data_IF_036024808776
#
_entry.id   IF_036024808776
#
_cell.length_a   1.000
_cell.length_b   1.000
_cell.length_c   1.000
_cell.angle_alpha   90.00
_cell.angle_beta   90.00
_cell.angle_gamma   90.00
#
_symmetry.space_group_name_H-M   'P 1'
#
loop_
_entity.id
_entity.type
_entity.pdbx_description
1 polymer ?
#
# COMPACT_ATOMS: atom_id res chain seq x y z
N UNK A 1 29.38 8.51 -11.12
CA UNK A 1 28.45 7.95 -10.55
C UNK A 1 27.71 6.99 -11.53
N UNK A 2 27.94 5.63 -11.36
CA UNK A 2 27.43 4.50 -11.84
C UNK A 2 26.08 4.90 -11.70
N UNK A 3 24.97 4.79 -12.73
CA UNK A 3 23.87 4.84 -12.17
C UNK A 3 23.83 3.35 -12.32
N UNK A 4 23.20 2.30 -11.87
CA UNK A 4 22.55 1.27 -11.24
C UNK A 4 21.36 1.26 -12.53
N UNK A 5 21.62 0.22 -13.71
CA UNK A 5 20.82 -0.14 -14.86
C UNK A 5 19.41 -0.38 -14.25
N UNK A 6 18.64 0.59 -14.46
CA UNK A 6 16.83 0.37 -14.03
C UNK A 6 16.48 -1.23 -14.45
N UNK A 7 15.99 -1.40 -14.16
CA UNK A 7 15.60 -3.20 -14.02
C UNK A 7 14.27 -2.53 -15.08
N UNK A 8 14.26 -2.58 -16.15
CA UNK A 8 13.11 -2.24 -17.50
C UNK A 8 12.20 -3.29 -16.94
N UNK A 9 12.59 -4.80 -16.75
CA UNK A 9 11.75 -5.91 -16.51
C UNK A 9 10.42 -5.21 -15.28
N UNK A 10 11.23 -5.02 -14.47
CA UNK A 10 10.47 -4.82 -12.91
C UNK A 10 9.49 -3.70 -13.49
N UNK A 11 9.92 -2.91 -14.45
CA UNK A 11 8.81 -1.45 -14.59
C UNK A 11 8.11 -2.00 -15.70
N UNK A 12 8.26 -2.44 -16.28
CA UNK A 12 6.47 -3.07 -17.35
C UNK A 12 6.01 -4.10 -16.50
N UNK A 13 6.59 -4.77 -15.94
CA UNK A 13 6.10 -5.89 -14.61
C UNK A 13 4.70 -4.73 -13.60
N UNK A 14 5.24 -4.05 -13.13
CA UNK A 14 4.41 -3.29 -12.41
C UNK A 14 3.45 -2.55 -12.97
N UNK A 15 3.40 -1.75 -14.40
CA UNK A 15 2.53 -1.34 -15.52
C UNK A 15 1.44 -2.62 -15.51
N UNK A 16 1.92 -3.21 -16.07
CA UNK A 16 1.19 -4.58 -16.55
C UNK A 16 0.24 -5.15 -14.98
N UNK A 17 0.68 -5.34 -14.05
CA UNK A 17 0.24 -5.23 -12.63
C UNK A 17 -0.66 -4.37 -12.69
N UNK A 18 -0.37 -2.96 -12.19
CA UNK A 18 -1.12 -1.86 -12.27
C UNK A 18 -2.40 -2.07 -12.96
N UNK A 19 -2.18 -2.21 -14.48
CA UNK A 19 -3.76 -2.36 -15.49
C UNK A 19 -4.65 -3.44 -14.75
N UNK A 20 -3.65 -4.74 -14.16
CA UNK A 20 -4.85 -6.19 -13.52
C UNK A 20 -5.89 -5.42 -12.51
N UNK A 21 -4.69 -4.32 -11.84
CA UNK A 21 -5.86 -3.90 -10.40
C UNK A 21 -7.01 -3.29 -11.13
N UNK A 22 -6.50 -1.98 -11.80
CA UNK A 22 -7.44 -1.49 -12.53
C UNK A 22 -8.96 -2.03 -13.35
N UNK A 23 -8.04 -3.07 -13.32
CA UNK A 23 -9.27 -4.24 -14.56
C UNK A 23 -10.47 -4.45 -13.51
N UNK A 24 -9.66 -5.38 -12.06
CA UNK A 24 -10.40 -5.77 -10.91
C UNK A 24 -11.56 -5.23 -10.36
N UNK A 25 -10.96 -3.32 -10.48
CA UNK A 25 -12.13 -2.28 -9.93
C UNK A 25 -13.25 -2.13 -10.92
N UNK A 26 -12.56 -2.06 -12.44
CA UNK A 26 -13.89 -1.44 -13.36
C UNK A 26 -14.76 -2.71 -13.01
N UNK A 27 -14.41 -4.21 -13.11
CA UNK A 27 -14.91 -5.39 -12.33
C UNK A 27 -16.46 -4.95 -11.92
N UNK A 28 -15.78 -4.16 -10.22
CA UNK A 28 -16.65 -3.88 -9.20
C UNK A 28 -17.83 -2.88 -9.63
N UNK A 29 -17.25 -1.94 -10.15
CA UNK A 29 -18.10 -0.71 -10.87
C UNK A 29 -18.98 -0.75 -11.84
N UNK A 30 -18.75 -2.00 -13.07
CA UNK A 30 -19.80 -2.34 -13.86
C UNK A 30 -20.20 -3.86 -13.87
N UNK A 31 -21.41 -3.97 -14.27
CA UNK A 31 -22.62 -5.47 -14.50
C UNK A 31 -22.44 -5.75 -13.53
N UNK A 32 -23.80 -6.25 -12.66
CA UNK A 32 -24.25 -7.01 -11.87
C UNK A 32 -24.50 -8.56 -12.61
N UNK A 33 -24.08 -8.71 -13.85
CA UNK A 33 -24.57 -10.06 -14.21
C UNK A 33 -23.58 -10.73 -15.15
N UNK A 34 -22.30 -10.41 -15.38
CA UNK A 34 -21.17 -11.23 -16.36
C UNK A 34 -20.07 -11.95 -15.29
N UNK A 35 -20.06 -13.06 -15.55
CA UNK A 35 -19.16 -14.11 -14.94
C UNK A 35 -17.63 -13.21 -15.70
N UNK A 36 -16.94 -11.82 -15.87
CA UNK A 36 -15.72 -11.74 -16.48
C UNK A 36 -14.93 -12.23 -15.86
N UNK A 37 -14.12 -13.19 -15.99
CA UNK A 37 -12.90 -14.19 -15.56
C UNK A 37 -12.01 -12.78 -15.61
N UNK A 38 -11.71 -12.03 -16.38
CA UNK A 38 -10.73 -10.91 -16.40
C UNK A 38 -10.15 -10.11 -15.23
N UNK A 39 -9.74 -10.52 -14.58
CA UNK A 39 -8.87 -9.27 -13.58
C UNK A 39 -9.87 -9.63 -11.84
N UNK A 40 -10.29 -10.98 -12.06
CA UNK A 40 -11.51 -11.56 -10.72
C UNK A 40 -10.12 -11.59 -9.55
N UNK A 41 -8.54 -12.11 -9.61
CA UNK A 41 -7.64 -12.70 -9.57
C UNK A 41 -6.57 -10.93 -9.00
N UNK A 42 -7.11 -10.14 -9.30
CA UNK A 42 -6.44 -8.99 -9.70
C UNK A 42 -5.75 -8.61 -7.89
N UNK A 43 -6.73 -8.62 -7.02
CA UNK A 43 -5.42 -8.24 -5.60
C UNK A 43 -4.19 -8.96 -5.33
N UNK A 44 -4.19 -10.10 -6.41
CA UNK A 44 -2.83 -10.81 -6.18
C UNK A 44 -1.73 -10.06 -6.35
N UNK A 45 -2.05 -8.84 -7.28
CA UNK A 45 -1.30 -7.80 -8.24
C UNK A 45 -0.94 -7.10 -6.69
N UNK A 46 -1.76 -6.81 -5.92
CA UNK A 46 -1.10 -5.83 -4.91
C UNK A 46 0.31 -7.15 -3.79
N UNK A 47 0.32 -8.14 -3.83
CA UNK A 47 1.23 -8.47 -3.05
C UNK A 47 2.10 -8.58 -4.26
N UNK A 48 2.57 -8.47 -5.16
CA UNK A 48 3.59 -8.46 -6.41
C UNK A 48 4.39 -6.45 -5.80
N UNK A 49 3.52 -5.81 -5.97
CA UNK A 49 4.11 -4.49 -5.17
C UNK A 49 4.41 -4.33 -3.67
N UNK A 50 4.03 -5.05 -2.99
CA UNK A 50 4.37 -5.48 -1.81
C UNK A 50 6.23 -5.98 -1.72
N UNK A 51 6.02 -7.22 -2.44
CA UNK A 51 7.18 -7.65 -2.65
C UNK A 51 8.48 -6.65 -3.34
N UNK A 52 7.92 -6.28 -4.32
CA UNK A 52 8.74 -5.02 -5.25
C UNK A 52 9.23 -4.26 -4.21
N UNK A 53 8.48 -3.37 -2.91
CA UNK A 53 8.92 -2.70 -2.51
C UNK A 53 9.44 -3.14 -1.07
N UNK A 54 9.01 -4.12 -0.77
CA UNK A 54 10.25 -5.15 -0.24
C UNK A 54 12.02 -4.87 -0.42
N UNK A 55 11.89 -5.61 -1.14
CA UNK A 55 12.83 -5.66 -2.08
C UNK A 55 14.08 -4.28 -2.50
N UNK A 56 12.92 -3.52 -3.13
CA UNK A 56 13.64 -2.27 -3.13
C UNK A 56 14.34 -1.38 -2.29
N UNK A 57 13.29 -1.33 -0.81
CA UNK A 57 13.56 -1.39 0.79
C UNK A 57 14.81 -1.92 0.62
N UNK A 58 15.32 -3.20 0.95
CA UNK A 58 17.10 -3.84 1.04
C UNK A 58 17.92 -3.88 0.38
N UNK A 59 17.30 -3.02 -0.98
CA UNK A 59 18.49 -2.64 -1.96
C UNK A 59 19.27 -1.33 -1.19
N UNK A 60 17.98 -0.68 -1.02
CA UNK A 60 18.51 0.48 -0.56
C UNK A 60 19.02 1.12 0.83
N UNK A 61 18.73 0.27 1.71
CA UNK A 61 19.88 -0.19 3.11
C UNK A 61 21.07 -0.39 2.55
N UNK A 62 21.02 -1.55 1.74
CA UNK A 62 22.43 -2.00 1.56
C UNK A 62 23.29 -1.04 0.67
N UNK A 63 22.64 -0.15 -0.13
CA UNK A 63 23.65 0.84 -0.76
C UNK A 63 23.86 1.97 0.28
N UNK A 64 23.40 2.17 1.31
CA UNK A 64 23.48 3.18 2.32
C UNK A 64 24.64 2.74 3.38
N UNK A 65 24.78 1.51 3.92
CA UNK A 65 25.29 0.97 4.62
C UNK A 65 27.06 1.16 4.38
N UNK A 66 27.28 1.83 2.70
CA UNK A 66 28.19 2.12 2.98
C UNK A 66 29.05 3.87 3.52
N UNK A 67 28.19 4.24 3.77
CA UNK A 67 27.87 5.61 4.43
C UNK A 67 27.17 5.53 6.09
N UNK A 68 28.68 5.29 6.92
CA UNK A 68 27.84 4.93 8.29
C UNK A 68 27.18 6.68 8.94
N UNK A 69 25.96 6.18 8.80
CA UNK A 69 25.21 7.36 9.67
C UNK A 69 24.86 6.40 10.85
N UNK A 70 24.91 6.85 12.14
CA UNK A 70 24.86 6.29 13.43
C UNK A 70 23.26 6.13 14.03
N UNK A 71 22.90 7.35 13.22
CA UNK A 71 21.29 7.83 13.13
C UNK A 71 19.97 6.99 12.95
N UNK A 72 20.03 5.48 13.07
CA UNK A 72 19.19 5.00 12.22
C UNK A 72 17.63 5.03 12.18
N UNK A 73 17.36 6.08 13.57
CA UNK A 73 15.65 6.55 13.51
C UNK A 73 15.89 7.61 11.99
N UNK A 74 16.57 8.90 12.39
CA UNK A 74 16.80 9.97 11.53
C UNK A 74 16.74 9.29 9.47
N UNK A 75 17.47 8.19 9.90
CA UNK A 75 17.62 7.64 8.27
C UNK A 75 16.45 7.24 7.81
N UNK A 76 15.56 6.29 8.92
CA UNK A 76 13.70 6.22 8.56
C UNK A 76 13.18 6.81 8.21
N UNK A 77 13.05 7.96 8.91
CA UNK A 77 12.70 8.95 8.90
C UNK A 77 12.56 9.71 7.23
N UNK A 78 14.03 9.85 7.10
CA UNK A 78 14.22 10.62 5.64
C UNK A 78 13.69 9.74 4.49
N UNK A 79 14.05 8.16 5.08
CA UNK A 79 13.47 7.26 3.47
C UNK A 79 12.34 7.33 3.88
N UNK A 80 11.08 7.39 4.47
CA UNK A 80 9.97 7.19 4.72
C UNK A 80 9.63 8.78 3.70
N UNK A 81 9.45 9.56 4.56
CA UNK A 81 9.34 11.30 4.26
C UNK A 81 10.05 11.51 2.57
N UNK A 82 11.18 10.65 2.04
CA UNK A 82 11.15 10.56 0.53
C UNK A 82 10.06 9.94 -0.33
N UNK A 83 9.84 8.83 0.07
CA UNK A 83 8.77 8.05 -0.57
C UNK A 83 7.46 8.75 -0.57
N UNK A 84 7.23 9.21 0.70
CA UNK A 84 6.09 9.66 0.68
C UNK A 84 6.06 11.03 -0.64
N UNK A 85 7.15 11.87 -0.22
CA UNK A 85 7.71 12.95 -1.17
C UNK A 85 6.93 12.60 -3.09
N UNK A 86 7.91 11.28 -3.30
CA UNK A 86 8.16 10.94 -4.73
C UNK A 86 5.84 10.52 -5.14
N UNK A 87 5.46 10.22 -3.78
CA UNK A 87 3.55 9.75 -3.89
C UNK A 87 2.83 10.72 -4.25
N UNK A 88 2.93 11.60 -3.26
CA UNK A 88 2.14 12.45 -2.34
C UNK A 88 1.25 13.76 -3.78
N UNK A 89 2.28 14.18 -4.97
CA UNK A 89 1.52 14.85 -5.73
C UNK A 89 0.93 13.55 -6.63
N UNK A 90 1.14 12.66 -7.18
CA UNK A 90 -0.01 11.91 -7.45
C UNK A 90 -1.09 11.89 -6.63
N UNK A 91 -0.91 11.06 -5.51
CA UNK A 91 -2.18 10.91 -4.65
C UNK A 91 -2.94 12.40 -4.68
N UNK A 92 -2.64 13.21 -4.26
CA UNK A 92 -3.19 14.42 -3.93
C UNK A 92 -3.81 14.56 -5.05
N UNK A 93 -3.40 14.70 -6.39
CA UNK A 93 -4.62 14.95 -7.49
C UNK A 93 -5.40 14.15 -7.69
N UNK A 94 -5.02 12.84 -7.35
CA UNK A 94 -6.39 11.65 -7.07
C UNK A 94 -6.97 11.85 -6.02
N UNK A 95 -6.86 12.19 -5.07
CA UNK A 95 -8.06 12.74 -4.48
C UNK A 95 -8.75 13.57 -4.18
N UNK A 96 -8.16 14.55 -5.06
CA UNK A 96 -9.02 15.69 -5.47
C UNK A 96 -9.77 15.44 -6.58
N UNK A 97 -9.72 14.53 -7.16
CA UNK A 97 -10.81 14.28 -8.71
C UNK A 97 -11.94 13.09 -7.99
N UNK A 98 -11.57 12.11 -6.73
CA UNK A 98 -12.18 11.24 -6.34
C UNK A 98 -13.11 12.02 -5.33
N UNK A 99 -12.72 12.96 -4.82
CA UNK A 99 -13.10 14.32 -3.68
C UNK A 99 -14.41 14.72 -4.55
N UNK A 100 -14.32 15.21 -5.39
CA UNK A 100 -15.34 16.37 -6.50
C UNK A 100 -16.18 15.82 -6.67
N UNK A 101 -15.75 14.34 -7.19
CA UNK A 101 -16.70 13.07 -8.19
C UNK A 101 -17.47 12.86 -7.16
N UNK A 102 -17.42 12.48 -5.87
CA UNK A 102 -18.10 12.14 -4.88
C UNK A 102 -19.43 13.13 -4.19
N UNK A 103 -18.64 14.70 -4.25
CA UNK A 103 -19.66 15.94 -3.79
C UNK A 103 -20.72 15.51 -5.41
N UNK A 104 -20.43 15.47 -6.56
CA UNK A 104 -21.25 15.58 -7.25
C UNK A 104 -22.31 14.09 -7.07
N UNK A 105 -21.70 13.31 -7.44
CA UNK A 105 -22.70 11.82 -7.38
C UNK A 105 -23.53 11.50 -6.24
N UNK A 106 -22.95 11.89 -4.98
CA UNK A 106 -23.72 12.15 -3.81
C UNK A 106 -24.62 12.92 -3.29
N UNK A 107 -23.95 14.13 -4.30
CA UNK A 107 -25.25 15.83 -4.22
C UNK A 107 -24.64 15.98 -2.46
N UNK A 108 -23.54 15.92 -1.99
CA UNK A 108 -23.15 16.39 -0.22
C UNK A 108 -23.80 17.81 -0.40
N UNK A 109 -24.07 18.28 0.68
CA UNK A 109 -24.47 19.49 1.22
C UNK A 109 -23.33 20.23 1.50
N UNK A 110 -23.55 21.78 1.80
CA UNK A 110 -22.13 22.57 2.28
C UNK A 110 -21.65 21.83 3.18
N UNK A 111 -22.28 21.55 3.86
CA UNK A 111 -22.08 21.36 5.62
C UNK A 111 -21.15 19.40 5.55
N UNK A 112 -21.73 18.73 4.35
CA UNK A 112 -21.43 17.37 4.60
C UNK A 112 -19.81 17.68 3.64
N UNK A 113 -19.76 18.68 2.64
CA UNK A 113 -18.37 18.86 2.17
C UNK A 113 -17.68 19.29 3.21
N UNK A 114 -17.92 20.43 3.99
CA UNK A 114 -16.67 20.70 4.82
C UNK A 114 -16.43 19.61 6.25
N UNK A 115 -17.17 18.77 6.77
CA UNK A 115 -17.19 17.22 7.42
C UNK A 115 -16.47 16.63 6.75
N UNK A 116 -16.22 16.69 5.25
CA UNK A 116 -15.19 15.28 4.41
C UNK A 116 -14.42 15.48 4.40
N UNK A 117 -14.23 17.24 3.74
CA UNK A 117 -12.71 17.92 3.92
C UNK A 117 -11.96 17.77 5.19
N UNK A 118 -12.39 17.99 5.94
CA UNK A 118 -11.42 18.45 7.79
C UNK A 118 -10.98 16.71 7.65
N UNK A 119 -12.25 15.82 7.90
CA UNK A 119 -11.85 14.29 7.81
C UNK A 119 -10.65 13.96 7.12
N UNK A 120 -10.52 14.50 5.70
CA UNK A 120 -9.77 13.91 4.44
C UNK A 120 -8.30 13.93 5.30
N UNK A 121 -8.10 15.03 6.25
CA UNK A 121 -6.65 14.82 6.86
C UNK A 121 -6.52 12.95 7.09
N UNK A 122 -6.89 12.54 7.38
CA UNK A 122 -6.94 10.91 7.97
C UNK A 122 -6.27 10.34 6.60
N UNK A 123 -6.74 10.37 5.51
CA UNK A 123 -6.72 9.82 4.36
C UNK A 123 -5.43 10.73 3.75
N UNK A 124 -4.96 11.71 3.73
CA UNK A 124 -3.52 12.44 3.11
C UNK A 124 -2.84 12.54 4.18
N UNK A 125 -2.99 12.02 5.34
CA UNK A 125 -1.24 11.45 6.04
C UNK A 125 -1.57 9.59 6.15
N UNK A 126 -1.98 9.62 5.12
CA UNK A 126 -1.93 7.65 5.01
C UNK A 126 -2.34 7.12 6.22
N UNK A 127 -3.20 7.28 6.97
CA UNK A 127 -3.08 6.61 8.36
C UNK A 127 -4.57 5.44 8.30
N UNK A 128 -4.84 5.23 7.24
CA UNK A 128 -6.11 4.12 7.43
C UNK A 128 -6.24 2.79 7.93
N UNK A 129 -4.72 2.49 7.89
CA UNK A 129 -4.61 0.98 8.59
C UNK A 129 -3.91 1.19 9.97
N UNK A 130 -3.63 2.73 10.39
CA UNK A 130 -3.87 2.64 11.77
C UNK A 130 -4.76 1.75 12.38
N UNK A 131 -5.82 2.03 11.69
CA UNK A 131 -7.52 2.29 12.67
C UNK A 131 -8.13 3.41 12.42
N UNK A 132 -7.50 4.23 12.35
CA UNK A 132 -8.13 5.47 12.20
C UNK A 132 -9.03 5.65 10.77
N UNK A 133 -10.12 4.99 10.88
CA UNK A 133 -11.54 4.95 10.16
C UNK A 133 -12.10 6.13 10.09
N UNK A 134 -11.95 7.14 8.74
CA UNK A 134 -12.88 8.09 8.95
C UNK A 134 -13.03 8.16 7.39
N UNK A 135 -13.87 9.38 6.42
CA UNK A 135 -13.88 9.39 5.24
C UNK A 135 -13.37 9.04 4.32
N UNK A 136 -13.50 8.84 3.23
CA UNK A 136 -12.91 8.25 2.49
C UNK A 136 -13.00 8.61 0.59
N UNK A 137 -12.00 9.51 0.16
CA UNK A 137 -12.29 9.73 -1.30
C UNK A 137 -11.86 8.65 -2.00
N UNK A 138 -10.55 7.68 -1.85
CA UNK A 138 -10.06 6.78 -2.83
C UNK A 138 -10.05 5.87 -1.93
N UNK A 139 -11.23 4.57 -2.32
CA UNK A 139 -11.49 3.12 -2.02
C UNK A 139 -9.80 2.42 -1.70
N UNK A 140 -8.64 2.44 -2.63
CA UNK A 140 -7.52 1.96 -2.63
C UNK A 140 -6.31 2.61 -1.52
N UNK A 141 -7.17 3.44 -0.92
CA UNK A 141 -5.49 4.25 -0.17
C UNK A 141 -5.02 3.21 0.82
N UNK A 142 -5.85 2.11 1.23
CA UNK A 142 -5.52 1.15 2.38
C UNK A 142 -4.01 0.45 2.11
N UNK A 143 -3.54 0.14 0.90
CA UNK A 143 -2.49 -0.11 0.47
C UNK A 143 -1.36 0.94 0.61
N UNK A 144 -1.50 2.29 0.20
CA UNK A 144 -0.28 2.84 0.65
C UNK A 144 0.12 3.14 2.36
N UNK A 145 -1.39 3.22 3.01
CA UNK A 145 -1.14 3.32 4.38
C UNK A 145 -0.66 2.16 4.54
N UNK A 146 -0.86 0.64 4.41
CA UNK A 146 -0.21 -0.33 5.02
C UNK A 146 1.31 -0.69 4.52
N UNK A 147 1.64 -0.06 3.35
CA UNK A 147 3.02 0.04 2.77
C UNK A 147 3.79 1.01 3.94
N UNK A 148 2.95 2.41 4.14
CA UNK A 148 4.08 3.12 5.13
C UNK A 148 4.59 2.63 6.42
N UNK A 149 3.25 1.93 6.98
CA UNK A 149 3.44 2.28 8.23
C UNK A 149 4.41 0.93 8.34
N UNK A 150 4.56 -0.53 7.13
CA UNK A 150 4.99 -1.43 7.80
C UNK A 150 6.97 -1.18 7.32
N UNK A 151 6.89 0.15 6.31
CA UNK A 151 8.17 0.48 6.33
C UNK A 151 9.06 0.62 7.17
N UNK A 152 8.14 1.72 7.77
CA UNK A 152 8.20 2.57 9.43
C UNK A 152 9.38 1.17 10.13
N UNK A 153 8.60 0.08 10.32
CA UNK A 153 9.32 -1.10 11.18
C UNK A 153 10.15 -2.15 10.10
N UNK A 154 10.24 -2.24 8.56
CA UNK A 154 11.30 -3.24 8.62
C UNK A 154 12.18 -1.97 8.06
N UNK A 155 12.24 -1.10 7.88
CA UNK A 155 13.20 -0.67 7.47
C UNK A 155 14.64 -0.22 8.38
N UNK A 156 14.03 0.12 9.73
CA UNK A 156 15.41 -0.30 10.80
C UNK A 156 15.70 -1.42 11.59
N UNK A 157 14.98 -2.22 11.17
CA UNK A 157 15.43 -3.67 11.56
C UNK A 157 15.93 -4.13 10.33
N UNK A 158 15.86 -4.24 9.15
CA UNK A 158 16.59 -4.49 8.07
C UNK A 158 17.96 -3.61 7.94
N UNK A 159 18.18 -2.33 8.25
CA UNK A 159 19.49 -1.92 8.90
C UNK A 159 19.96 -2.91 9.67
N UNK A 160 19.49 -3.03 11.23
CA UNK A 160 20.11 -3.50 12.71
C UNK A 160 20.57 -4.60 12.24
N UNK A 161 19.57 -5.55 11.60
CA UNK A 161 19.56 -7.44 11.24
C UNK A 161 20.49 -7.60 10.57
N UNK A 162 20.53 -7.30 9.41
CA UNK A 162 20.71 -7.20 8.19
C UNK A 162 20.71 -8.91 7.54
N UNK A 163 21.50 -10.06 7.03
CA UNK A 163 21.34 -10.96 7.02
C UNK A 163 20.72 -11.88 8.06
N UNK A 164 20.16 -11.65 8.90
CA UNK A 164 19.75 -12.47 10.12
C UNK A 164 17.60 -12.09 9.82
N UNK A 165 17.88 -11.18 9.39
CA UNK A 165 16.44 -10.09 9.35
C UNK A 165 16.15 -10.96 7.45
N UNK A 166 16.67 -10.95 6.90
CA UNK A 166 16.40 -11.15 5.54
C UNK A 166 16.18 -12.50 5.65
N UNK A 167 17.24 -13.20 6.24
CA UNK A 167 17.44 -15.12 5.84
C UNK A 167 16.54 -15.77 6.95
N UNK A 168 16.08 -15.14 8.14
CA UNK A 168 15.65 -15.74 9.80
C UNK A 168 14.60 -15.14 9.32
N UNK A 169 14.23 -14.14 9.82
CA UNK A 169 13.02 -13.52 10.36
C UNK A 169 12.34 -13.17 9.39
N UNK A 170 12.67 -12.65 8.48
CA UNK A 170 11.27 -12.58 7.18
C UNK A 170 10.86 -13.74 6.45
N UNK A 171 11.08 -14.83 6.25
CA UNK A 171 10.85 -16.19 5.64
C UNK A 171 10.02 -16.47 6.59
N UNK A 172 10.48 -16.56 8.06
CA UNK A 172 9.43 -16.91 9.36
C UNK A 172 8.11 -16.57 9.63
N UNK A 173 8.26 -14.98 9.32
CA UNK A 173 7.01 -14.47 9.67
C UNK A 173 6.32 -14.34 8.53
N UNK A 174 6.66 -14.48 6.87
CA UNK A 174 5.71 -14.71 6.14
C UNK A 174 5.21 -16.28 5.84
N UNK A 175 6.06 -17.04 6.11
CA UNK A 175 5.28 -18.42 6.70
C UNK A 175 4.23 -18.68 7.17
N UNK A 176 4.54 -18.07 8.66
CA UNK A 176 3.25 -18.12 9.66
C UNK A 176 2.25 -17.10 9.18
N UNK A 177 2.40 -15.98 9.20
CA UNK A 177 1.97 -14.92 8.29
C UNK A 177 0.67 -15.76 7.41
N UNK A 178 1.28 -16.08 5.81
CA UNK A 178 0.65 -16.79 5.27
C UNK A 178 -0.50 -18.03 5.59
N UNK A 179 0.11 -19.12 6.78
CA UNK A 179 -0.34 -19.98 7.47
C UNK A 179 -1.87 -19.45 8.34
N UNK A 180 -1.43 -18.36 8.99
CA UNK A 180 -2.37 -17.95 9.79
C UNK A 180 -3.31 -17.80 8.95
N UNK A 181 -3.41 -16.46 7.93
CA UNK A 181 -4.08 -16.25 7.03
C UNK A 181 -4.69 -17.14 6.18
N UNK A 182 -4.33 -18.20 6.20
CA UNK A 182 -4.49 -19.13 5.09
C UNK A 182 -6.14 -20.06 6.13
N UNK A 183 -5.58 -20.32 6.87
CA UNK A 183 -6.27 -20.81 8.41
C UNK A 183 -7.93 -20.47 8.62
N UNK A 184 -7.61 -19.18 8.77
CA UNK A 184 -8.85 -17.81 9.39
C UNK A 184 -9.42 -17.48 7.96
N UNK A 185 -9.46 -17.20 7.13
CA UNK A 185 -9.59 -16.89 6.03
C UNK A 185 -10.26 -17.25 5.17
N UNK A 186 -9.43 -18.70 4.58
CA UNK A 186 -8.78 -19.51 3.12
C UNK A 186 -8.28 -18.54 2.39
N UNK A 187 -8.76 -17.52 1.61
CA UNK A 187 -8.24 -16.74 0.55
C UNK A 187 -7.70 -15.50 1.09
N UNK A 188 -7.16 -14.71 0.14
CA UNK A 188 -6.79 -13.44 0.35
C UNK A 188 -7.41 -12.52 -0.08
N UNK A 189 -8.82 -12.48 -0.75
CA UNK A 189 -9.14 -11.57 -1.32
C UNK A 189 -10.40 -10.76 -0.30
N UNK A 190 -10.72 -9.52 -0.84
CA UNK A 190 -10.68 -8.38 -0.43
C UNK A 190 -11.75 -8.37 0.35
N UNK A 191 -11.58 -7.48 1.67
CA UNK A 191 -12.46 -7.53 2.87
C UNK A 191 -12.33 -6.16 3.34
N UNK A 192 -13.58 -5.91 3.57
CA UNK A 192 -14.36 -4.50 3.54
C UNK A 192 -14.04 -4.10 5.07
N UNK A 193 -13.72 -4.56 6.23
CA UNK A 193 -14.14 -4.66 7.60
C UNK A 193 -12.59 -4.89 8.01
N UNK A 194 -12.09 -3.92 9.30
CA UNK A 194 -10.94 -3.76 9.84
C UNK A 194 -11.01 -4.80 10.76
N UNK A 195 -10.15 -5.37 11.51
CA UNK A 195 -9.94 -6.75 12.26
C UNK A 195 -8.78 -6.43 13.14
N UNK A 196 -7.72 -5.00 13.46
CA UNK A 196 -6.92 -4.69 14.58
C UNK A 196 -5.79 -5.43 13.70
N UNK A 197 -5.41 -5.60 12.41
CA UNK A 197 -4.28 -6.50 11.94
C UNK A 197 -4.18 -6.82 10.90
N UNK A 198 -5.46 -7.61 10.26
CA UNK A 198 -5.96 -7.63 8.73
C UNK A 198 -7.33 -7.14 8.24
N UNK A 199 -7.56 -7.36 7.28
CA UNK A 199 -8.79 -6.73 6.52
C UNK A 199 -9.57 -7.87 6.47
N UNK A 200 -10.64 -8.19 6.78
CA UNK A 200 -11.82 -9.59 7.00
C UNK A 200 -12.98 -9.16 5.78
N UNK A 201 -13.05 -10.04 5.20
CA UNK A 201 -14.79 -9.88 5.09
C UNK A 201 -15.82 -10.36 5.30
N UNK A 202 -16.86 -9.54 4.55
CA UNK A 202 -18.13 -10.16 5.15
C UNK A 202 -18.35 -11.19 4.57
N UNK A 203 -18.62 -12.40 4.82
CA UNK A 203 -19.60 -13.32 4.61
C UNK A 203 -20.64 -12.95 3.81
#
# INVERSE_FOLDING_TARGET
MQMLKRNAIIDLLKFLFAIVIVLQHINVIGVSNSEYLIGKYGFVSSEFFFIVSGYLLAHSTAKKDKIESNMLGVDTIHFILHKIQIIFPYFVSAWFIAFVSKCFIYKYGIADIYYNLIYSIWELMFLRMSGIYHFQSIGHTWFISAMFIVMIVIYPLNKALKDKFQLIIVPFITIIGYGFMSHNYKNIDISYSWGGGVLHGAA
#
